data_IF_115102506324
#
_entry.id   IF_115102506324
#
_cell.length_a   1.000
_cell.length_b   1.000
_cell.length_c   1.000
_cell.angle_alpha   90.00
_cell.angle_beta   90.00
_cell.angle_gamma   90.00
#
_symmetry.space_group_name_H-M   'P 1'
#
loop_
_entity.id
_entity.type
_entity.pdbx_description
1 polymer ?
#
# COMPACT_ATOMS: atom_id res chain seq x y z
N UNK A 1 -15.77 1.32 16.29
CA UNK A 1 -16.30 1.59 15.09
C UNK A 1 -16.54 2.44 14.70
N UNK A 2 -17.05 3.67 14.93
CA UNK A 2 -17.54 4.77 15.13
C UNK A 2 -16.51 5.84 14.26
N UNK A 3 -15.29 5.93 15.01
CA UNK A 3 -13.94 6.59 14.73
C UNK A 3 -13.59 5.98 13.36
N UNK A 4 -13.71 4.72 12.71
CA UNK A 4 -13.36 4.06 11.44
C UNK A 4 -14.35 4.34 10.66
N UNK A 5 -15.64 4.65 10.97
CA UNK A 5 -16.63 5.67 10.32
C UNK A 5 -16.37 6.57 9.80
N UNK A 6 -16.60 7.43 10.36
CA UNK A 6 -15.50 9.09 10.24
C UNK A 6 -14.73 9.13 9.47
N UNK A 7 -13.32 8.87 9.98
CA UNK A 7 -12.14 8.73 9.08
C UNK A 7 -12.53 7.81 7.65
N UNK A 8 -12.98 7.15 7.74
CA UNK A 8 -13.57 6.63 6.54
C UNK A 8 -14.43 7.40 5.60
N UNK A 9 -15.54 8.00 6.26
CA UNK A 9 -16.36 9.34 5.51
C UNK A 9 -15.06 10.17 4.91
N UNK A 10 -14.20 10.77 5.78
CA UNK A 10 -13.35 11.74 5.70
C UNK A 10 -12.45 11.81 4.47
N UNK A 11 -11.53 10.47 4.52
CA UNK A 11 -11.00 9.86 3.40
C UNK A 11 -12.31 10.02 1.99
N UNK A 12 -13.12 9.46 2.16
CA UNK A 12 -13.87 9.46 1.02
C UNK A 12 -14.25 10.80 0.34
N UNK A 13 -14.61 11.85 1.23
CA UNK A 13 -14.32 12.81 0.62
C UNK A 13 -13.15 13.76 0.06
N UNK A 14 -11.86 13.36 0.87
CA UNK A 14 -10.26 13.83 0.58
C UNK A 14 -9.72 13.25 0.82
N UNK A 15 -9.44 12.11 -0.63
CA UNK A 15 -9.24 11.18 -0.53
C UNK A 15 -7.33 11.39 -0.81
N UNK A 16 -6.68 12.23 -1.18
CA UNK A 16 -5.70 12.59 -1.55
C UNK A 16 -4.85 13.36 0.14
N UNK A 17 -5.47 13.25 1.26
CA UNK A 17 -4.82 13.68 2.80
C UNK A 17 -4.91 12.65 3.45
N UNK A 18 -3.11 12.25 3.45
CA UNK A 18 -2.74 11.31 3.92
C UNK A 18 -2.89 11.59 5.07
N UNK A 19 -3.12 12.46 6.07
CA UNK A 19 -3.21 12.42 7.62
C UNK A 19 -4.44 11.81 7.35
N UNK A 20 -5.96 11.64 6.89
CA UNK A 20 -7.19 10.92 7.32
C UNK A 20 -6.66 9.35 7.19
N UNK A 21 -5.88 9.09 6.18
CA UNK A 21 -5.45 7.61 5.69
C UNK A 21 -4.98 7.27 6.83
N UNK A 22 -3.66 7.88 7.67
CA UNK A 22 -2.71 7.44 8.42
C UNK A 22 -3.44 7.48 9.63
N UNK A 23 -4.35 8.24 10.09
CA UNK A 23 -5.60 8.11 10.81
C UNK A 23 -6.37 7.02 11.29
N UNK A 24 -7.41 7.16 9.88
CA UNK A 24 -7.73 5.45 9.52
C UNK A 24 -6.90 4.28 9.95
N UNK A 25 -5.91 4.25 9.35
CA UNK A 25 -4.79 3.23 9.66
C UNK A 25 -4.82 3.05 10.78
N UNK A 26 -4.40 4.01 11.84
CA UNK A 26 -4.30 3.51 13.16
C UNK A 26 -5.35 3.33 13.80
N UNK A 27 -6.24 3.80 13.79
CA UNK A 27 -7.53 3.54 14.69
C UNK A 27 -8.21 2.02 14.23
N UNK A 28 -8.46 1.33 12.83
CA UNK A 28 -8.40 -0.11 12.27
C UNK A 28 -7.48 -0.81 12.87
N UNK A 29 -6.32 -0.65 12.62
CA UNK A 29 -4.77 -1.32 13.60
C UNK A 29 -5.69 -1.30 15.31
N UNK A 30 -5.53 -0.50 16.40
CA UNK A 30 -6.13 -0.54 17.52
C UNK A 30 -7.15 -1.51 17.52
N UNK A 31 -8.44 -1.17 16.57
CA UNK A 31 -10.12 -2.05 16.95
C UNK A 31 -8.97 -3.73 16.81
N UNK A 32 -8.16 -4.67 16.57
CA UNK A 32 -7.57 -5.40 16.17
C UNK A 32 -6.49 -5.60 17.48
N UNK A 33 -6.11 -4.48 18.39
CA UNK A 33 -5.28 -4.41 19.45
C UNK A 33 -4.07 -5.06 18.78
N UNK A 34 -3.89 -4.05 17.38
CA UNK A 34 -2.18 -4.21 16.91
C UNK A 34 -1.53 -5.82 16.66
N UNK A 35 -2.61 -6.65 16.16
CA UNK A 35 -2.30 -7.99 16.53
C UNK A 35 -1.50 -8.65 14.98
N UNK A 36 -1.26 -7.37 13.95
CA UNK A 36 -0.54 -7.74 12.86
C UNK A 36 -1.36 -8.12 11.96
N UNK A 37 -2.15 -8.76 12.41
CA UNK A 37 -3.26 -9.73 11.63
C UNK A 37 -4.39 -9.62 10.63
N UNK A 38 -4.97 -8.78 11.63
CA UNK A 38 -6.55 -8.28 11.41
C UNK A 38 -7.60 -9.05 11.87
N UNK A 39 -8.91 -9.29 11.72
CA UNK A 39 -9.47 -10.21 11.99
C UNK A 39 -9.19 -11.76 11.56
N UNK A 40 -10.12 -12.85 12.31
CA UNK A 40 -9.81 -14.09 12.24
C UNK A 40 -10.29 -14.50 10.94
N UNK A 41 -9.44 -15.08 10.01
CA UNK A 41 -9.64 -15.71 8.68
C UNK A 41 -9.48 -14.44 7.88
N UNK A 42 -8.43 -13.76 8.32
CA UNK A 42 -8.98 -12.26 7.55
C UNK A 42 -8.62 -12.52 5.89
N UNK A 43 -7.51 -13.67 5.45
CA UNK A 43 -7.30 -14.03 4.41
C UNK A 43 -8.63 -14.99 3.49
N UNK A 44 -9.20 -15.26 3.69
CA UNK A 44 -10.23 -15.73 3.28
C UNK A 44 -11.20 -14.59 2.54
N UNK A 45 -11.87 -13.78 4.04
CA UNK A 45 -12.18 -12.42 4.10
C UNK A 45 -11.85 -11.67 2.86
N UNK A 46 -11.35 -11.33 2.95
CA UNK A 46 -10.27 -10.41 1.80
C UNK A 46 -10.15 -10.41 0.71
N UNK A 47 -10.25 -12.03 0.01
CA UNK A 47 -9.87 -12.65 -0.89
C UNK A 47 -10.97 -12.10 -2.02
N UNK A 48 -12.18 -12.08 -1.68
CA UNK A 48 -13.71 -11.39 -2.56
C UNK A 48 -13.20 -10.06 -2.75
N UNK A 49 -12.33 -9.45 -2.02
CA UNK A 49 -12.20 -7.93 -2.21
C UNK A 49 -10.97 -8.24 -3.34
N UNK A 50 -9.84 -9.10 -2.66
CA UNK A 50 -8.58 -9.22 -4.16
C UNK A 50 -8.85 -9.59 -5.43
N UNK A 51 -9.62 -9.86 -5.68
CA UNK A 51 -10.41 -10.61 -7.12
C UNK A 51 -11.09 -9.23 -7.05
N UNK A 52 -11.66 -8.39 -6.43
CA UNK A 52 -12.75 -7.02 -7.09
C UNK A 52 -11.64 -5.91 -7.63
N UNK A 53 -10.03 -6.14 -6.39
CA UNK A 53 -9.46 -5.41 -7.02
C UNK A 53 -8.56 -5.82 -8.26
N UNK A 54 -8.68 -6.74 -8.50
CA UNK A 54 -7.64 -7.09 -9.95
C UNK A 54 -8.66 -7.06 -10.95
N UNK A 55 -10.07 -7.54 -10.75
CA UNK A 55 -10.78 -6.85 -11.88
C UNK A 55 -11.27 -4.76 -12.36
N UNK A 56 -10.87 -4.60 -11.50
CA UNK A 56 -11.02 -3.19 -11.11
C UNK A 56 -9.73 -2.44 -11.81
N UNK A 57 -8.40 -2.95 -11.45
CA UNK A 57 -7.25 -2.66 -11.86
C UNK A 57 -7.17 -2.98 -13.75
N UNK A 58 -7.42 -3.99 -13.94
CA UNK A 58 -7.21 -4.26 -15.37
C UNK A 58 -8.62 -3.47 -16.24
N UNK A 59 -9.49 -2.93 -15.93
CA UNK A 59 -10.39 -1.58 -16.39
C UNK A 59 -9.60 -0.59 -16.23
N UNK A 60 -9.04 -0.16 -15.16
CA UNK A 60 -7.93 1.41 -15.05
C UNK A 60 -8.90 1.68 -14.45
N UNK A 61 -9.53 1.12 -13.54
CA UNK A 61 -10.88 1.84 -12.57
C UNK A 61 -10.07 2.38 -11.25
N UNK A 62 -9.01 3.16 -11.14
CA UNK A 62 -8.22 3.64 -10.03
C UNK A 62 -9.36 3.91 -8.39
N UNK A 63 -9.90 4.62 -8.86
CA UNK A 63 -11.26 4.94 -7.66
C UNK A 63 -11.81 3.48 -7.03
N UNK A 64 -12.11 2.54 -7.79
CA UNK A 64 -13.02 1.46 -7.68
C UNK A 64 -11.62 0.38 -6.66
N UNK A 65 -10.55 0.41 -6.92
CA UNK A 65 -9.18 0.04 -6.42
C UNK A 65 -8.84 0.59 -5.21
N UNK A 66 -8.76 1.81 -4.92
CA UNK A 66 -8.76 2.65 -3.91
C UNK A 66 -9.98 2.19 -2.52
N UNK A 67 -10.88 2.31 -3.35
CA UNK A 67 -12.68 2.26 -2.21
C UNK A 67 -12.20 0.39 -2.30
N UNK A 68 -11.85 -0.40 -2.74
CA UNK A 68 -12.15 -1.76 -2.76
C UNK A 68 -10.88 -2.03 -1.82
N UNK A 69 -9.75 -1.48 -1.95
CA UNK A 69 -8.27 -1.31 -0.88
C UNK A 69 -8.67 -1.32 0.81
N UNK A 70 -9.31 -0.10 0.86
CA UNK A 70 -9.92 0.16 1.96
C UNK A 70 -10.75 -0.29 2.71
N UNK A 71 -11.67 -0.62 2.33
CA UNK A 71 -12.86 -1.76 2.63
C UNK A 71 -11.73 -3.06 2.76
N UNK A 72 -11.10 -3.33 2.54
CA UNK A 72 -10.17 -5.06 2.34
C UNK A 72 -9.41 -4.20 4.28
N UNK A 73 -8.91 -3.57 3.91
CA UNK A 73 -7.84 -2.99 5.10
C UNK A 73 -8.58 -2.34 6.26
N UNK A 74 -10.03 -2.34 6.20
CA UNK A 74 -10.99 -2.58 7.58
C UNK A 74 -10.97 -3.96 8.14
N UNK A 75 -10.50 -5.05 7.16
CA UNK A 75 -10.73 -6.55 7.97
C UNK A 75 -9.01 -6.64 8.22
N UNK A 76 -8.34 -6.74 7.77
CA UNK A 76 -6.80 -6.68 7.80
C UNK A 76 -5.74 -5.20 7.36
N UNK A 77 -5.45 -4.33 8.32
CA UNK A 77 -4.83 -3.47 8.27
C UNK A 77 -3.36 -3.40 7.86
N UNK A 78 -2.56 -4.78 7.94
CA UNK A 78 -1.50 -5.01 7.79
C UNK A 78 -1.52 -5.77 6.28
N UNK A 79 -2.35 -6.05 5.76
CA UNK A 79 -2.37 -6.74 4.38
C UNK A 79 -1.50 -6.09 3.45
N UNK A 80 0.09 -6.59 3.36
CA UNK A 80 1.01 -5.42 2.06
C UNK A 80 0.28 -6.29 0.61
N UNK A 81 -0.30 -6.89 0.33
CA UNK A 81 -1.17 -6.94 -0.64
C UNK A 81 -1.75 -5.85 -1.44
N UNK A 82 -3.17 -5.38 -0.05
CA UNK A 82 -3.79 -4.17 0.24
C UNK A 82 -3.77 -2.92 -0.07
N UNK A 83 -2.56 -2.73 0.92
CA UNK A 83 -1.85 -1.44 1.28
C UNK A 83 -1.10 -1.35 -0.18
N UNK A 84 -0.61 -2.65 -0.56
CA UNK A 84 -0.02 -2.24 -2.34
C UNK A 84 -0.57 -1.87 -3.68
N UNK A 85 -1.72 -2.16 -3.70
CA UNK A 85 -3.36 -2.13 -4.35
C UNK A 85 -3.70 -0.51 -4.24
N UNK A 86 -3.42 0.08 -3.04
CA UNK A 86 -4.00 1.57 -2.38
C UNK A 86 -3.15 2.31 -3.06
N UNK A 87 -1.32 1.77 -2.69
CA UNK A 87 -0.32 2.79 -3.22
C UNK A 87 -0.46 3.07 -5.06
N UNK A 88 -0.67 1.86 -5.63
CA UNK A 88 -0.77 1.73 -6.87
C UNK A 88 -1.86 2.28 -7.49
N UNK A 89 -3.17 2.50 -6.35
CA UNK A 89 -4.22 2.92 -6.98
C UNK A 89 -4.73 4.77 -6.57
N UNK A 90 -3.38 5.40 -5.40
CA UNK A 90 -3.44 6.45 -4.88
C UNK A 90 -1.87 7.09 -6.14
N UNK A 91 -0.93 6.22 -6.92
CA UNK A 91 -0.48 6.68 -7.70
C UNK A 91 -0.52 7.48 -8.94
N UNK A 92 -1.69 6.36 -9.39
CA UNK A 92 -2.36 6.46 -10.65
C UNK A 92 -3.43 7.72 -10.39
N UNK A 93 -3.82 7.74 -9.71
CA UNK A 93 -4.73 9.24 -9.03
C UNK A 93 -3.78 10.35 -9.42
N UNK A 94 -2.49 10.18 -8.81
CA UNK A 94 -1.82 11.64 -8.96
C UNK A 94 -1.85 11.68 -6.95
N UNK A 95 -2.07 10.91 -6.31
CA UNK A 95 -1.89 10.86 -4.76
C UNK A 95 -0.75 10.55 -4.49
N UNK A 96 0.40 11.42 -4.75
CA UNK A 96 1.83 11.06 -5.25
C UNK A 96 2.21 10.41 -3.38
N UNK A 97 2.27 11.56 -2.38
CA UNK A 97 2.55 11.20 -0.83
C UNK A 97 1.33 10.34 -0.37
N UNK A 98 0.40 9.82 -0.64
CA UNK A 98 -0.60 8.60 -0.62
C UNK A 98 0.14 7.56 -0.81
N UNK A 99 0.31 7.32 -2.32
CA UNK A 99 1.15 6.28 -2.83
C UNK A 99 2.34 5.79 -2.13
N UNK A 100 3.46 6.73 -2.17
CA UNK A 100 4.36 6.50 -1.18
C UNK A 100 4.08 5.73 0.34
N UNK A 101 3.75 6.67 0.87
CA UNK A 101 3.18 5.90 2.40
C UNK A 101 2.89 4.52 2.33
N UNK A 102 1.95 4.39 1.20
CA UNK A 102 0.73 2.85 1.67
C UNK A 102 2.10 1.96 0.99
N UNK A 103 2.63 2.30 -0.36
CA UNK A 103 3.92 1.37 -0.62
C UNK A 103 4.47 0.67 -0.09
N UNK A 104 5.12 2.08 0.91
CA UNK A 104 6.32 2.47 2.21
C UNK A 104 5.85 0.99 3.18
N UNK A 105 4.46 1.51 3.83
CA UNK A 105 4.39 -0.16 4.49
C UNK A 105 3.60 -1.25 3.89
N UNK A 106 3.24 -1.14 2.87
CA UNK A 106 3.17 -2.58 2.33
C UNK A 106 4.81 -3.60 1.95
N UNK A 107 6.16 -2.74 1.53
CA UNK A 107 7.41 -2.95 1.59
C UNK A 107 8.13 -3.58 2.82
N UNK A 108 7.14 -3.09 3.89
CA UNK A 108 7.48 -3.30 4.94
C UNK A 108 7.22 -4.32 5.83
N UNK A 109 5.63 -4.84 5.14
CA UNK A 109 5.21 -5.92 5.96
C UNK A 109 5.07 -7.03 5.04
N UNK A 110 5.72 -7.08 3.82
CA UNK A 110 6.12 -8.06 2.95
C UNK A 110 7.86 -7.64 2.45
N UNK A 111 8.64 -8.44 3.60
CA UNK A 111 10.23 -7.73 3.33
C UNK A 111 10.70 -8.39 2.40
N UNK A 112 10.46 -9.63 1.77
CA UNK A 112 10.67 -10.23 0.56
C UNK A 112 10.23 -10.57 -1.05
N UNK A 113 9.51 -9.26 -1.03
CA UNK A 113 8.27 -9.56 -2.58
C UNK A 113 9.21 -8.17 -2.84
N UNK A 114 10.02 -8.22 -4.08
CA UNK A 114 10.59 -7.90 -4.91
C UNK A 114 9.77 -7.09 -5.59
N UNK A 115 8.78 -7.19 -6.37
CA UNK A 115 7.99 -6.56 -6.99
C UNK A 115 7.41 -5.56 -6.40
N UNK A 116 7.00 -5.34 -4.90
CA UNK A 116 6.72 -4.16 -4.12
C UNK A 116 7.99 -3.43 -3.46
N UNK A 117 9.22 -3.75 -3.41
CA UNK A 117 10.92 -3.12 -3.65
C UNK A 117 10.85 -2.12 -4.64
N UNK A 118 10.75 -2.57 -5.86
CA UNK A 118 11.16 -2.34 -7.21
C UNK A 118 9.90 -0.92 -7.50
N UNK A 119 8.77 -1.06 -7.48
CA UNK A 119 7.63 -0.06 -7.81
C UNK A 119 7.63 0.99 -7.00
N UNK A 120 8.33 0.54 -5.36
CA UNK A 120 7.99 1.51 -4.40
C UNK A 120 10.03 2.52 -4.92
N UNK A 121 10.54 1.60 -5.23
CA UNK A 121 11.93 2.19 -5.62
C UNK A 121 11.87 3.01 -6.85
N UNK A 122 11.38 2.70 -7.88
CA UNK A 122 10.67 3.78 -8.84
C UNK A 122 9.78 4.54 -8.82
N UNK A 123 8.66 4.86 -7.33
CA UNK A 123 8.10 5.80 -7.56
C UNK A 123 8.85 6.98 -6.57
N UNK A 124 9.58 6.52 -6.21
CA UNK A 124 10.32 7.60 -5.26
C UNK A 124 10.99 8.19 -6.18
N UNK A 125 12.29 7.48 -7.19
CA UNK A 125 12.38 8.16 -8.11
C UNK A 125 11.80 8.98 -8.94
N UNK A 126 10.77 8.84 -9.41
CA UNK A 126 9.79 9.49 -9.98
C UNK A 126 9.14 10.92 -9.01
N UNK A 127 9.25 10.97 -7.87
CA UNK A 127 9.46 11.87 -6.91
C UNK A 127 10.57 12.54 -6.82
N UNK A 128 11.34 12.47 -7.32
CA UNK A 128 12.77 13.31 -6.87
C UNK A 128 13.67 12.67 -5.29
N UNK A 129 13.03 11.42 -4.93
CA UNK A 129 13.04 11.19 -3.67
C UNK A 129 14.63 10.02 -3.87
N UNK A 130 15.52 10.50 -4.43
CA UNK A 130 16.15 9.36 -4.94
C UNK A 130 17.78 8.68 -3.59
N UNK A 131 17.89 9.91 -2.54
CA UNK A 131 17.96 8.89 -1.91
C UNK A 131 17.43 7.70 -0.72
N UNK A 132 15.93 8.33 -0.76
CA UNK A 132 15.53 6.77 -0.27
C UNK A 132 15.08 5.75 -1.28
N UNK A 133 15.35 6.00 -2.51
CA UNK A 133 15.31 4.83 -3.79
C UNK A 133 16.30 4.13 -3.63
N UNK A 134 17.36 4.25 -3.17
CA UNK A 134 18.81 3.96 -3.53
C UNK A 134 18.82 3.26 -2.82
N UNK A 135 18.19 3.54 -1.23
CA UNK A 135 18.40 2.75 0.41
C UNK A 135 17.32 1.22 -0.63
N UNK A 136 16.35 1.92 -1.29
CA UNK A 136 15.23 0.51 -1.63
C UNK A 136 16.09 -0.41 -2.95
N UNK A 137 17.01 0.27 -3.50
CA UNK A 137 17.51 -0.19 -4.92
C UNK A 137 18.54 -1.60 -3.83
N UNK A 138 19.30 -0.93 -2.87
CA UNK A 138 20.55 -1.58 -2.40
C UNK A 138 19.56 -3.38 -1.70
N UNK A 139 18.33 -2.37 -1.08
CA UNK A 139 17.89 -4.09 -0.68
C UNK A 139 17.59 -4.90 -1.49
N UNK A 140 16.61 -4.42 -2.72
CA UNK A 140 16.62 -5.29 -3.64
C UNK A 140 17.22 -5.90 -4.42
N UNK A 141 19.01 -5.44 -4.59
CA UNK A 141 20.17 -6.11 -5.07
C UNK A 141 20.51 -7.06 -3.89
N UNK A 142 19.89 -6.99 -2.73
CA UNK A 142 21.06 -7.61 -1.50
C UNK A 142 19.18 -9.07 -1.54
N UNK A 143 18.11 -8.91 -2.52
CA UNK A 143 17.45 -9.84 -1.89
C UNK A 143 17.69 -10.47 -3.71
N UNK A 144 17.86 -9.67 -4.81
CA UNK A 144 17.98 -10.75 -5.90
C UNK A 144 19.72 -9.76 -6.63
N UNK A 145 20.10 -10.85 -6.13
CA UNK A 145 21.85 -10.10 -6.92
C UNK A 145 21.68 -10.48 -8.28
N UNK A 146 21.13 -11.31 -9.22
CA UNK A 146 21.16 -11.21 -10.56
C UNK A 146 20.06 -10.26 -11.23
N UNK A 147 19.00 -9.29 -10.39
CA UNK A 147 18.20 -8.16 -10.98
C UNK A 147 19.60 -6.90 -11.33
N UNK A 148 20.17 -6.52 -12.78
CA UNK A 148 20.64 -5.77 -13.16
C UNK A 148 20.80 -4.07 -12.68
N UNK A 149 19.28 -4.59 -12.94
CA UNK A 149 18.70 -2.66 -12.86
C UNK A 149 18.91 -2.36 -11.19
N UNK A 150 18.78 -3.53 -10.20
CA UNK A 150 18.63 -3.12 -8.93
C UNK A 150 20.11 -2.58 -8.28
N UNK A 151 21.25 -3.58 -8.95
CA UNK A 151 22.32 -3.13 -8.78
C UNK A 151 22.44 -1.95 -9.14
N UNK A 152 22.58 -1.43 -10.63
CA UNK A 152 22.86 -0.19 -10.97
C UNK A 152 22.36 0.95 -10.34
N UNK A 153 21.30 0.41 -9.66
CA UNK A 153 20.44 1.82 -9.03
C UNK A 153 20.93 2.05 -8.04
N UNK A 154 21.45 0.89 -7.42
CA UNK A 154 22.27 0.56 -6.02
C UNK A 154 23.47 1.32 -5.65
N UNK A 155 24.47 1.19 -6.90
CA UNK A 155 25.75 2.23 -6.58
C UNK A 155 25.47 3.61 -6.53
#
# INVERSE_FOLDING_TARGET
DYAIEMFGKAVALVPDNLLYRQTLRGVERRKYNENGTGAKMAGLRTAKVKTRIKASRLKKNWDAVDKAAEEGLKVNPWDATLLFELGTAARERGFSEVAVDAMRIAVANNTENKDFARSLAELLESRGDYNEASKIWQRLAKLDPMDAEARTKSM
#
